data_IF_595081675865
#
_entry.id   IF_595081675865
#
_cell.length_a   1.000
_cell.length_b   1.000
_cell.length_c   1.000
_cell.angle_alpha   90.00
_cell.angle_beta   90.00
_cell.angle_gamma   90.00
#
_symmetry.space_group_name_H-M   'P 1'
#
loop_
_entity.id
_entity.type
_entity.pdbx_description
1 polymer ?
#
# COMPACT_ATOMS: atom_id res chain seq x y z
N UNK A 1 -11.72 -6.23 -16.76
CA UNK A 1 -10.93 -6.29 -15.78
C UNK A 1 -9.44 -7.55 -15.61
N UNK A 2 -9.99 -8.28 -16.91
CA UNK A 2 -8.82 -9.43 -16.40
C UNK A 2 -7.47 -9.00 -17.32
N UNK A 3 -7.55 -8.35 -18.04
CA UNK A 3 -6.51 -7.67 -19.10
C UNK A 3 -5.61 -7.11 -17.96
N UNK A 4 -5.85 -6.17 -16.82
CA UNK A 4 -4.80 -5.30 -15.72
C UNK A 4 -4.67 -6.43 -14.53
N UNK A 5 -5.12 -7.57 -14.63
CA UNK A 5 -4.80 -8.63 -13.01
C UNK A 5 -3.15 -8.67 -12.59
N UNK A 6 -2.40 -8.39 -13.40
CA UNK A 6 -1.13 -8.17 -13.38
C UNK A 6 -0.65 -6.79 -12.78
N UNK A 7 -1.16 -5.61 -13.15
CA UNK A 7 -0.71 -4.53 -12.65
C UNK A 7 -0.87 -4.16 -11.34
N UNK A 8 -1.87 -4.92 -10.41
CA UNK A 8 -1.65 -4.73 -9.30
C UNK A 8 -0.37 -5.15 -8.14
N UNK A 9 -0.36 -6.20 -8.74
CA UNK A 9 1.30 -6.63 -7.59
C UNK A 9 2.34 -5.79 -8.57
N UNK A 10 2.31 -5.77 -9.48
CA UNK A 10 3.69 -4.71 -10.56
C UNK A 10 3.62 -3.25 -9.83
N UNK A 11 2.05 -2.43 -9.62
CA UNK A 11 2.31 -1.47 -9.22
C UNK A 11 2.40 -0.70 -7.97
N UNK A 12 2.09 -2.02 -6.93
CA UNK A 12 2.40 -2.14 -5.86
C UNK A 12 4.07 -2.25 -5.34
N UNK A 13 4.38 -2.94 -5.87
CA UNK A 13 6.14 -3.71 -5.41
C UNK A 13 7.05 -2.46 -6.09
N UNK A 14 6.50 -1.75 -6.97
CA UNK A 14 7.33 -1.07 -8.04
C UNK A 14 7.27 0.61 -6.85
N UNK A 15 6.10 0.41 -6.19
CA UNK A 15 6.27 1.96 -5.38
C UNK A 15 6.49 1.29 -3.75
N UNK A 16 6.64 0.24 -3.30
CA UNK A 16 6.89 -0.49 -2.05
C UNK A 16 8.34 -0.06 -1.93
N UNK A 17 9.19 -0.44 -3.23
CA UNK A 17 10.70 -0.77 -3.42
C UNK A 17 11.33 0.05 -3.07
N UNK A 18 10.72 1.79 -3.32
CA UNK A 18 11.07 2.68 -2.94
C UNK A 18 10.99 3.30 -1.58
N UNK A 19 9.72 2.89 -0.77
CA UNK A 19 9.89 2.72 0.93
C UNK A 19 10.77 2.36 1.58
N UNK A 20 10.72 0.72 0.89
CA UNK A 20 11.70 -0.38 1.47
C UNK A 20 13.44 0.77 1.66
N UNK A 21 13.53 1.17 0.79
CA UNK A 21 15.15 1.34 0.30
C UNK A 21 15.05 3.19 1.30
N UNK A 22 13.98 3.77 1.57
CA UNK A 22 14.24 5.12 1.30
C UNK A 22 13.32 5.47 3.23
N UNK A 23 12.63 4.86 3.57
CA UNK A 23 11.94 5.09 4.79
C UNK A 23 12.94 5.16 5.86
N UNK A 24 13.54 4.05 6.02
CA UNK A 24 14.62 3.34 7.01
C UNK A 24 15.70 5.08 6.83
N UNK A 25 16.06 5.52 6.04
CA UNK A 25 17.45 6.53 5.15
C UNK A 25 16.55 7.83 6.05
N UNK A 26 15.57 8.36 5.45
CA UNK A 26 14.69 8.87 5.92
C UNK A 26 14.04 9.50 6.86
N UNK A 27 13.94 8.67 8.16
CA UNK A 27 13.80 8.90 9.70
C UNK A 27 15.14 9.01 10.23
N UNK A 28 16.18 8.23 9.61
CA UNK A 28 17.61 8.81 10.65
C UNK A 28 17.92 10.52 10.39
N UNK A 29 17.91 10.80 8.75
CA UNK A 29 18.26 11.97 8.53
C UNK A 29 17.20 13.35 9.04
N UNK A 30 16.25 12.76 9.59
CA UNK A 30 15.35 13.94 9.94
C UNK A 30 14.50 13.86 11.13
N UNK A 31 15.24 12.99 12.17
CA UNK A 31 15.03 12.35 13.58
C UNK A 31 14.65 13.75 14.41
N UNK A 32 15.82 14.75 14.45
CA UNK A 32 15.31 15.85 15.24
C UNK A 32 14.17 17.07 14.88
N UNK A 33 14.01 16.83 13.75
CA UNK A 33 13.15 17.69 13.09
C UNK A 33 11.52 17.17 13.68
N UNK A 34 11.84 15.80 12.99
CA UNK A 34 10.50 14.79 13.68
C UNK A 34 9.96 15.15 14.83
N UNK A 35 11.20 14.83 15.82
CA UNK A 35 10.95 14.86 17.15
C UNK A 35 10.01 16.33 17.99
N UNK A 36 11.09 17.01 17.09
CA UNK A 36 10.20 18.48 17.31
C UNK A 36 8.78 18.63 16.65
N UNK A 37 8.61 18.11 15.69
CA UNK A 37 7.26 18.90 14.94
C UNK A 37 6.42 17.71 14.65
N UNK A 38 6.93 16.70 14.06
CA UNK A 38 6.04 15.30 14.69
C UNK A 38 6.14 13.86 15.26
N UNK A 39 6.33 14.28 16.60
CA UNK A 39 6.74 13.33 17.20
C UNK A 39 5.66 11.68 17.42
N UNK A 40 4.43 11.92 16.73
CA UNK A 40 3.36 10.88 16.55
C UNK A 40 3.72 10.06 15.19
N UNK A 41 4.82 10.49 14.31
CA UNK A 41 5.66 9.69 13.33
C UNK A 41 6.81 8.44 13.57
N UNK A 42 7.54 9.20 14.76
CA UNK A 42 8.53 8.33 15.62
C UNK A 42 7.90 7.23 15.98
N UNK A 43 6.21 7.79 16.85
CA UNK A 43 6.08 6.96 17.48
C UNK A 43 5.74 5.73 17.05
N UNK A 44 4.96 6.11 15.29
CA UNK A 44 4.57 4.72 14.53
C UNK A 44 5.80 3.82 13.84
N UNK A 45 7.03 4.68 13.97
CA UNK A 45 8.03 3.85 13.73
C UNK A 45 8.88 3.18 14.94
N UNK A 46 8.90 3.52 16.13
CA UNK A 46 9.54 3.05 17.39
C UNK A 46 10.01 1.71 17.44
N UNK A 47 9.53 0.84 16.54
CA UNK A 47 9.73 -0.61 16.53
C UNK A 47 10.21 -1.04 15.14
N UNK A 48 10.63 -0.31 14.21
CA UNK A 48 10.83 -0.50 12.58
C UNK A 48 12.01 -0.99 12.59
N UNK A 49 12.23 -1.72 11.61
CA UNK A 49 13.28 -2.15 10.85
C UNK A 49 13.58 -2.16 9.64
N UNK A 50 14.32 -2.05 8.29
CA UNK A 50 14.09 -2.27 7.34
C UNK A 50 13.61 -3.54 7.25
N UNK A 51 14.23 -5.05 7.69
CA UNK A 51 13.99 -6.01 7.36
C UNK A 51 12.24 -6.36 7.84
N UNK A 52 12.05 -6.23 8.78
CA UNK A 52 10.72 -5.61 9.24
C UNK A 52 9.53 -5.23 8.39
N UNK A 53 10.30 -4.04 7.89
CA UNK A 53 9.39 -3.25 6.81
C UNK A 53 9.41 -4.46 5.56
N UNK A 54 10.42 -4.72 5.29
CA UNK A 54 10.45 -5.24 4.02
C UNK A 54 10.11 -7.04 4.23
N UNK A 55 9.45 -7.34 5.04
CA UNK A 55 8.42 -8.62 5.68
C UNK A 55 7.45 -7.89 5.72
N UNK A 56 6.47 -6.66 6.25
CA UNK A 56 5.50 -6.49 5.54
C UNK A 56 4.82 -6.12 4.74
N UNK A 57 6.30 -5.38 3.57
CA UNK A 57 5.72 -5.34 2.25
C UNK A 57 5.42 -6.53 1.33
N UNK A 58 6.01 -7.64 2.16
CA UNK A 58 6.12 -9.04 1.23
C UNK A 58 4.95 -9.43 1.43
N UNK A 59 4.35 -9.30 2.84
CA UNK A 59 3.24 -9.96 3.17
C UNK A 59 2.05 -9.30 2.41
N UNK A 60 1.98 -8.11 1.88
CA UNK A 60 1.44 -7.70 1.47
C UNK A 60 1.29 -7.83 -0.22
N UNK A 61 2.40 -7.89 -0.68
CA UNK A 61 2.59 -8.67 -2.33
C UNK A 61 2.01 -9.52 -2.39
N UNK A 62 2.08 -10.68 -1.33
CA UNK A 62 1.70 -12.15 -1.38
C UNK A 62 -0.02 -11.82 -1.24
N UNK A 63 -0.53 -11.01 -0.57
CA UNK A 63 -2.13 -10.59 -0.79
C UNK A 63 -2.29 -9.95 -2.20
N UNK A 64 -1.73 -9.18 -3.13
CA UNK A 64 -1.97 -8.60 -3.90
C UNK A 64 -1.95 -9.57 -5.25
N UNK A 65 -0.95 -10.39 -5.16
CA UNK A 65 -0.65 -11.58 -6.10
C UNK A 65 -2.31 -12.91 -6.06
N UNK A 66 -2.07 -13.00 -4.72
CA UNK A 66 -3.54 -14.06 -4.20
C UNK A 66 -4.98 -13.54 -4.99
N UNK A 67 -5.19 -12.36 -4.97
CA UNK A 67 -6.04 -11.52 -5.24
C UNK A 67 -6.42 -11.49 -6.42
N UNK A 68 -5.34 -11.68 -7.22
CA UNK A 68 -4.79 -10.93 -8.85
C UNK A 68 -5.13 -12.74 -9.44
N UNK A 69 -4.40 -13.39 -8.17
CA UNK A 69 -4.48 -14.98 -9.11
C UNK A 69 -5.60 -15.69 -8.78
N UNK A 70 -6.76 -14.76 -8.17
CA UNK A 70 -7.73 -15.79 -7.39
C UNK A 70 -9.26 -15.31 -8.90
N UNK A 71 -8.88 -13.79 -9.15
CA UNK A 71 -9.26 -12.98 -10.53
C UNK A 71 -9.35 -13.88 -11.71
N UNK A 72 -7.65 -14.26 -11.84
CA UNK A 72 -7.59 -14.63 -13.04
C UNK A 72 -7.88 -16.05 -13.30
N UNK A 73 -7.97 -17.29 -12.41
CA UNK A 73 -8.82 -18.38 -12.19
C UNK A 73 -9.59 -18.67 -12.35
N UNK A 74 -10.51 -17.85 -10.91
CA UNK A 74 -12.04 -17.97 -10.93
C UNK A 74 -12.72 -17.42 -12.10
N UNK A 75 -12.60 -16.19 -12.59
CA UNK A 75 -13.44 -15.45 -13.63
C UNK A 75 -14.27 -14.91 -13.16
N UNK A 76 -14.70 -15.03 -11.87
CA UNK A 76 -15.81 -14.21 -11.39
C UNK A 76 -16.08 -13.11 -10.84
N UNK A 77 -16.89 -12.38 -11.66
CA UNK A 77 -17.19 -10.90 -11.52
C UNK A 77 -17.04 -10.57 -9.89
N UNK A 78 -17.97 -10.97 -8.89
CA UNK A 78 -17.49 -10.79 -7.73
C UNK A 78 -15.96 -10.86 -7.22
N UNK A 79 -15.61 -11.63 -7.33
CA UNK A 79 -13.93 -11.61 -7.31
C UNK A 79 -12.83 -10.29 -7.94
N UNK A 80 -13.57 -10.32 -8.95
CA UNK A 80 -13.23 -9.09 -10.35
C UNK A 80 -13.55 -7.50 -9.38
N UNK A 81 -14.79 -7.49 -8.80
CA UNK A 81 -14.80 -6.38 -8.28
C UNK A 81 -14.47 -5.71 -6.56
N UNK A 82 -14.03 -7.53 -6.00
CA UNK A 82 -13.22 -6.92 -4.94
C UNK A 82 -11.49 -7.21 -5.04
N UNK A 83 -11.41 -7.18 -6.32
CA UNK A 83 -9.84 -6.90 -6.55
C UNK A 83 -9.84 -5.74 -6.95
N UNK A 84 -10.83 -4.84 -7.86
CA UNK A 84 -10.69 -3.74 -8.21
C UNK A 84 -11.06 -2.98 -6.93
N UNK A 85 -11.68 -3.08 -5.74
CA UNK A 85 -11.92 -2.58 -4.62
C UNK A 85 -10.27 -2.30 -3.87
N UNK A 86 -9.78 -3.72 -4.02
CA UNK A 86 -8.11 -3.74 -2.95
C UNK A 86 -7.68 -2.57 -4.07
N UNK A 87 -7.56 -2.90 -5.32
CA UNK A 87 -6.91 -2.05 -5.74
C UNK A 87 -6.71 0.00 -6.07
N UNK A 88 -7.85 -0.07 -5.80
CA UNK A 88 -8.79 1.01 -5.59
C UNK A 88 -8.01 2.17 -3.86
N UNK A 89 -8.08 0.94 -2.93
CA UNK A 89 -7.10 0.78 -1.55
C UNK A 89 -5.52 1.10 -1.75
N UNK A 90 -4.63 0.77 -2.81
CA UNK A 90 -3.28 1.38 -3.20
C UNK A 90 -3.50 2.01 -3.70
N UNK A 91 -4.37 2.64 -4.88
CA UNK A 91 -4.38 4.48 -4.87
C UNK A 91 -4.28 5.00 -4.32
N UNK A 92 -5.36 4.61 -3.32
CA UNK A 92 -5.61 5.87 -1.77
C UNK A 92 -4.08 5.63 -0.98
N UNK A 93 -3.55 4.73 -0.68
CA UNK A 93 -2.32 4.73 -0.40
C UNK A 93 -1.35 5.60 -1.08
N UNK A 94 -1.24 5.42 -2.50
CA UNK A 94 -0.25 6.55 -3.11
C UNK A 94 -0.85 8.21 -2.76
N UNK A 95 -1.66 8.62 -2.99
CA UNK A 95 -2.69 10.03 -2.55
C UNK A 95 -2.02 10.16 -1.06
N UNK A 96 -2.38 8.88 0.04
CA UNK A 96 -1.48 9.24 1.42
C UNK A 96 -0.55 9.58 1.43
N UNK A 97 0.56 9.28 1.15
CA UNK A 97 2.11 9.52 0.94
C UNK A 97 2.63 10.92 -0.04
N UNK A 98 1.21 10.93 -1.20
CA UNK A 98 1.43 12.64 -1.37
C UNK A 98 1.05 13.54 -0.44
N UNK A 99 -0.06 13.03 -0.05
CA UNK A 99 -0.70 13.92 1.18
C UNK A 99 0.42 14.43 2.13
N UNK A 100 1.26 13.44 2.63
CA UNK A 100 2.07 13.36 3.67
C UNK A 100 3.21 14.20 3.76
N UNK A 101 3.57 14.26 2.42
CA UNK A 101 4.75 14.86 1.71
C UNK A 101 3.99 16.76 1.77
N UNK A 102 3.48 16.58 1.55
CA UNK A 102 2.64 18.17 1.80
C UNK A 102 2.33 18.77 2.45
N UNK A 103 2.02 18.01 3.70
CA UNK A 103 1.90 18.39 5.13
C UNK A 103 2.91 18.91 5.80
N UNK A 104 3.78 18.07 5.83
CA UNK A 104 5.31 18.08 6.33
C UNK A 104 6.12 18.69 5.97
N UNK A 105 5.63 19.53 4.40
CA UNK A 105 6.51 20.58 3.46
C UNK A 105 7.86 19.86 3.36
N UNK A 106 7.90 18.39 3.57
CA UNK A 106 9.40 17.58 2.95
C UNK A 106 9.22 17.03 1.95
N UNK A 107 10.03 16.60 1.54
CA UNK A 107 10.24 15.21 0.50
C UNK A 107 10.24 13.74 1.42
N UNK A 108 9.30 12.58 1.38
CA UNK A 108 9.38 11.70 2.02
C UNK A 108 9.61 10.56 0.86
N UNK A 109 10.07 9.53 1.20
CA UNK A 109 10.62 8.48 0.35
C UNK A 109 9.65 7.92 0.12
N UNK A 110 8.73 7.68 -1.28
CA UNK A 110 7.06 7.24 -1.55
C UNK A 110 6.31 8.22 -3.16
N UNK A 111 7.01 9.71 -2.87
CA UNK A 111 6.37 10.35 -3.34
C UNK A 111 6.71 10.72 -4.83
N UNK A 112 7.89 9.92 -5.11
CA UNK A 112 7.92 9.89 -7.10
C UNK A 112 7.39 8.87 -7.40
N UNK A 113 6.93 7.27 -6.85
CA UNK A 113 6.72 6.07 -7.46
C UNK A 113 5.13 6.75 -7.28
N UNK A 114 4.47 7.46 -6.49
CA UNK A 114 3.25 7.51 -6.03
C UNK A 114 2.89 8.81 -7.28
N UNK A 115 3.38 9.44 -7.53
CA UNK A 115 3.40 9.90 -8.72
C UNK A 115 2.94 9.91 -10.14
N UNK A 116 3.91 8.72 -10.19
CA UNK A 116 4.20 7.66 -11.51
C UNK A 116 3.16 6.96 -11.01
N UNK A 117 2.86 6.38 -10.51
CA UNK A 117 1.76 4.78 -10.02
C UNK A 117 0.08 5.54 -10.25
N UNK A 118 0.02 6.57 -9.57
CA UNK A 118 -1.10 7.18 -9.64
C UNK A 118 -1.89 7.21 -10.67
N UNK A 119 -1.55 8.14 -11.58
CA UNK A 119 -2.12 8.14 -12.95
C UNK A 119 -2.36 7.16 -13.56
N UNK A 120 -1.14 6.01 -13.58
CA UNK A 120 -1.42 4.67 -14.24
C UNK A 120 -2.69 4.18 -13.43
N UNK A 121 -3.00 3.86 -12.50
CA UNK A 121 -3.72 3.59 -11.04
C UNK A 121 -5.13 4.02 -11.76
N UNK A 122 -5.26 5.70 -11.56
CA UNK A 122 -6.72 6.39 -12.11
C UNK A 122 -7.15 5.43 -13.24
N UNK A 123 -6.24 5.79 -14.54
CA UNK A 123 -6.52 5.01 -15.62
C UNK A 123 -7.05 3.68 -15.69
N UNK A 124 -6.25 2.88 -15.12
CA UNK A 124 -6.65 1.48 -15.04
C UNK A 124 -7.77 1.45 -14.31
N UNK A 125 -8.26 2.18 -13.05
CA UNK A 125 -9.47 2.04 -12.24
C UNK A 125 -10.59 2.42 -13.25
N UNK A 126 -10.21 3.78 -13.91
CA UNK A 126 -11.07 4.23 -15.48
C UNK A 126 -12.19 3.16 -15.96
N UNK A 127 -10.99 2.25 -16.56
CA UNK A 127 -11.52 1.42 -17.70
C UNK A 127 -12.38 0.17 -17.24
N UNK A 128 -11.61 -0.19 -16.02
CA UNK A 128 -12.33 -1.14 -15.19
C UNK A 128 -13.92 -0.89 -14.92
N UNK A 129 -14.14 0.95 -14.25
CA UNK A 129 -15.17 0.56 -13.66
C UNK A 129 -16.12 1.34 -15.51
N UNK A 130 -15.93 1.38 -16.39
CA UNK A 130 -16.32 1.54 -17.51
C UNK A 130 -16.80 0.04 -18.18
N UNK A 131 -16.89 -1.08 -17.43
CA UNK A 131 -16.92 -2.24 -18.14
C UNK A 131 -18.16 -2.48 -17.28
N UNK A 132 -18.62 -1.94 -16.22
CA UNK A 132 -19.72 -2.30 -14.87
C UNK A 132 -20.70 -2.16 -15.98
N UNK A 133 -21.26 -3.06 -16.24
CA UNK A 133 -22.84 -2.53 -16.51
C UNK A 133 -24.20 -3.28 -15.97
N UNK A 134 -25.11 -2.48 -16.18
CA UNK A 134 -26.41 -2.82 -15.03
C UNK A 134 -26.67 -2.35 -13.11
N UNK A 135 -26.63 -3.00 -12.62
CA UNK A 135 -26.66 -2.46 -10.96
C UNK A 135 -25.79 -2.52 -10.34
N UNK A 136 -25.42 -1.23 -9.74
CA UNK A 136 -23.73 -0.88 -9.26
C UNK A 136 -23.64 -1.47 -7.69
N UNK A 137 -25.19 -1.48 -7.18
CA UNK A 137 -24.86 -2.29 -5.85
C UNK A 137 -23.86 -3.52 -5.40
N UNK A 138 -23.98 -4.62 -6.51
CA UNK A 138 -22.95 -5.67 -5.90
C UNK A 138 -21.81 -4.97 -6.18
N UNK A 139 -21.16 -4.42 -7.00
CA UNK A 139 -19.82 -4.44 -7.14
C UNK A 139 -18.91 -3.04 -6.44
N UNK A 140 -20.57 -1.90 -5.85
CA UNK A 140 -20.21 -0.79 -4.66
C UNK A 140 -19.37 -1.85 -3.39
N UNK A 141 -20.48 -2.81 -2.81
CA UNK A 141 -20.61 -3.76 -1.75
C UNK A 141 -18.91 -4.33 -1.67
N UNK A 142 -18.53 -5.05 -2.55
CA UNK A 142 -17.41 -5.74 -3.13
C UNK A 142 -16.80 -4.80 -3.08
N UNK A 143 -16.34 -4.10 -3.95
CA UNK A 143 -15.48 -2.52 -4.00
C UNK A 143 -14.58 -2.37 -2.37
N UNK A 144 -16.22 -1.87 -1.88
CA UNK A 144 -15.64 -1.62 -0.32
C UNK A 144 -15.26 -2.99 0.62
N UNK A 145 -15.56 -4.16 0.23
CA UNK A 145 -14.91 -5.33 1.13
C UNK A 145 -13.73 -5.50 0.69
N UNK A 146 -13.43 -5.39 -0.74
CA UNK A 146 -11.41 -5.19 -1.34
C UNK A 146 -10.88 -4.42 -0.26
N UNK A 147 -11.26 -2.93 -0.02
CA UNK A 147 -10.70 -1.76 0.22
C UNK A 147 -11.00 -2.15 1.71
N UNK A 148 -11.67 -2.96 2.66
CA UNK A 148 -11.40 -3.23 3.96
C UNK A 148 -10.58 -4.27 3.82
N UNK A 149 -10.39 -5.19 3.04
CA UNK A 149 -9.51 -6.39 3.19
C UNK A 149 -7.80 -5.97 3.57
N UNK A 150 -7.94 -4.71 2.07
CA UNK A 150 -5.88 -4.46 2.51
C UNK A 150 -6.36 -3.51 3.51
N UNK A 151 -7.03 -2.49 4.30
CA UNK A 151 -6.89 -1.74 5.44
C UNK A 151 -6.65 -2.87 6.61
N UNK A 152 -7.79 -3.64 6.83
CA UNK A 152 -7.15 -4.63 7.47
C UNK A 152 -5.98 -5.49 7.25
N UNK A 153 -5.57 -5.90 6.57
CA UNK A 153 -4.37 -6.28 6.34
C UNK A 153 -3.24 -5.33 6.79
N UNK A 154 -3.39 -4.50 6.45
CA UNK A 154 -2.13 -3.63 6.19
C UNK A 154 -2.01 -3.18 8.19
N UNK A 155 -3.09 -2.87 8.77
CA UNK A 155 -2.97 -3.14 10.35
C UNK A 155 -2.29 -4.45 10.90
N UNK A 156 -2.49 -5.59 10.19
CA UNK A 156 -1.69 -6.93 10.46
C UNK A 156 -0.35 -6.51 10.09
N UNK A 157 0.30 -6.29 8.88
CA UNK A 157 1.30 -5.95 8.52
C UNK A 157 2.23 -4.76 9.23
N UNK A 158 1.61 -4.08 10.02
CA UNK A 158 2.24 -3.19 10.26
C UNK A 158 2.18 -3.96 12.14
N UNK A 159 1.85 -4.84 12.00
CA UNK A 159 2.25 -5.49 13.56
C UNK A 159 3.56 -6.72 13.53
N UNK A 160 3.42 -7.05 12.34
CA UNK A 160 4.81 -7.75 11.75
C UNK A 160 5.81 -6.98 11.81
N UNK A 161 6.15 -5.68 11.08
CA UNK A 161 6.95 -5.01 11.48
C UNK A 161 7.68 -4.98 12.66
N UNK A 162 6.94 -5.02 13.87
CA UNK A 162 7.47 -4.34 15.08
C UNK A 162 7.58 -5.92 15.64
N UNK A 163 6.95 -7.16 15.35
CA UNK A 163 7.16 -8.54 15.92
C UNK A 163 8.39 -8.88 15.98
N UNK A 164 8.90 -8.60 14.12
CA UNK A 164 10.33 -8.86 13.34
C UNK A 164 11.70 -8.33 13.97
N UNK A 165 11.41 -7.19 13.96
CA UNK A 165 11.97 -6.66 14.86
C UNK A 165 12.44 -6.59 16.40
N UNK A 166 11.17 -7.08 17.21
CA UNK A 166 11.85 -7.41 18.25
C UNK A 166 12.09 -8.57 18.54
N UNK A 167 11.60 -9.13 17.67
CA UNK A 167 12.40 -11.26 18.00
C UNK A 167 13.94 -11.12 17.63
N UNK A 168 13.76 -10.61 16.52
CA UNK A 168 15.40 -10.45 15.80
C UNK A 168 16.33 -9.43 16.82
N UNK A 169 16.19 -8.74 17.77
CA UNK A 169 16.77 -7.69 18.60
C UNK A 169 17.63 -6.62 17.51
N UNK A 170 16.58 -6.09 15.81
CA UNK A 170 17.34 -5.14 15.41
C UNK A 170 16.99 -4.02 16.19
N UNK A 171 17.83 -3.43 16.72
CA UNK A 171 18.02 -2.18 17.24
C UNK A 171 17.92 -1.06 15.82
N UNK A 172 16.65 -0.54 15.89
CA UNK A 172 16.67 0.62 14.48
C UNK A 172 16.69 2.21 15.18
N UNK A 173 18.33 2.68 15.49
CA UNK A 173 18.76 3.98 16.00
C UNK A 173 17.56 5.14 15.39
N UNK A 174 16.53 5.40 15.37
CA UNK A 174 15.93 5.97 15.26
C UNK A 174 15.19 7.54 16.62
#
# INVERSE_FOLDING_TARGET
>A
MTEYVWLFPIIFIFHDMEEIIGIGLWLKKNKDLLQQRYPWVLALYKDFSTEGFALAVFEELVLCILLSLMMKVTGNLVVSYIWLGAFIGCAIHFVIHMAQAIIMKMYIPTVITSIICLPISVWIIYQCLITISGSLIVPAICMVIGMAAVAINLTFAQTLIGWFTRKHGIKFDI
#
